data_IF_581517365203
#
_entry.id   IF_581517365203
#
_cell.length_a   1.000
_cell.length_b   1.000
_cell.length_c   1.000
_cell.angle_alpha   90.00
_cell.angle_beta   90.00
_cell.angle_gamma   90.00
#
_symmetry.space_group_name_H-M   'P 1'
#
loop_
_entity.id
_entity.type
_entity.pdbx_description
1 polymer ?
#
# COMPACT_ATOMS: atom_id res chain seq x y z
N UNK A 1 -17.21 -21.50 -31.39
CA UNK A 1 -18.48 -22.28 -31.17
C UNK A 1 -19.21 -21.86 -29.56
N UNK A 2 -20.49 -20.82 -29.80
CA UNK A 2 -20.96 -20.44 -28.47
C UNK A 2 -21.50 -21.26 -28.21
N UNK A 3 -20.96 -21.94 -26.72
CA UNK A 3 -21.89 -22.88 -26.15
C UNK A 3 -23.07 -22.60 -25.48
N UNK A 4 -24.39 -23.17 -26.02
CA UNK A 4 -25.66 -22.39 -24.99
C UNK A 4 -25.94 -23.37 -23.75
N UNK A 5 -25.18 -23.91 -23.07
CA UNK A 5 -26.00 -24.31 -22.07
C UNK A 5 -25.98 -22.64 -20.88
N UNK A 6 -27.22 -23.01 -20.15
CA UNK A 6 -27.49 -22.38 -18.73
C UNK A 6 -26.33 -22.65 -17.88
N UNK A 7 -25.85 -21.58 -17.22
CA UNK A 7 -24.94 -21.52 -15.60
C UNK A 7 -25.03 -22.80 -15.28
N UNK A 8 -26.40 -22.91 -14.81
CA UNK A 8 -26.57 -23.82 -13.83
C UNK A 8 -26.28 -25.61 -14.33
N UNK A 9 -26.07 -26.07 -15.76
CA UNK A 9 -25.81 -27.52 -16.01
C UNK A 9 -24.45 -27.25 -15.95
N UNK A 10 -23.48 -26.52 -16.17
CA UNK A 10 -21.98 -26.35 -15.98
C UNK A 10 -21.66 -26.87 -14.97
N UNK A 11 -20.61 -28.18 -14.90
CA UNK A 11 -19.67 -28.39 -14.13
C UNK A 11 -18.96 -27.56 -13.13
N UNK A 12 -18.57 -27.58 -11.88
CA UNK A 12 -17.40 -26.53 -11.16
C UNK A 12 -15.91 -26.30 -11.73
N UNK A 13 -15.63 -27.17 -12.80
CA UNK A 13 -14.48 -27.18 -13.56
C UNK A 13 -14.80 -26.40 -14.86
N UNK A 14 -16.05 -26.64 -15.97
CA UNK A 14 -15.95 -25.95 -16.86
C UNK A 14 -16.33 -24.47 -16.31
N UNK A 15 -17.07 -24.29 -15.45
CA UNK A 15 -17.45 -22.64 -14.61
C UNK A 15 -16.12 -22.16 -13.90
N UNK A 16 -14.88 -22.46 -13.71
CA UNK A 16 -14.13 -21.85 -13.82
C UNK A 16 -13.13 -21.64 -14.67
N UNK A 17 -13.07 -22.62 -15.74
CA UNK A 17 -12.37 -22.37 -16.81
C UNK A 17 -13.43 -20.67 -18.27
N UNK A 18 -14.11 -20.91 -17.71
CA UNK A 18 -15.27 -20.28 -18.12
C UNK A 18 -15.17 -18.49 -17.84
N UNK A 19 -14.90 -18.52 -16.32
CA UNK A 19 -14.72 -17.74 -15.45
C UNK A 19 -13.20 -16.55 -15.60
N UNK A 20 -12.43 -18.20 -16.24
CA UNK A 20 -10.83 -17.41 -16.70
C UNK A 20 -10.78 -16.80 -17.64
N UNK A 21 -11.36 -17.44 -18.80
CA UNK A 21 -11.38 -16.91 -20.10
C UNK A 21 -12.28 -15.59 -19.78
N UNK A 22 -13.16 -15.00 -19.31
CA UNK A 22 -14.22 -14.13 -19.15
C UNK A 22 -13.09 -12.88 -18.08
N UNK A 23 -12.41 -13.11 -17.39
CA UNK A 23 -11.41 -12.62 -17.03
C UNK A 23 -10.13 -12.10 -17.79
N UNK A 24 -9.64 -12.77 -18.69
CA UNK A 24 -8.46 -12.83 -19.50
C UNK A 24 -9.29 -11.96 -20.66
N UNK A 25 -10.00 -11.97 -20.87
CA UNK A 25 -10.84 -10.87 -22.19
C UNK A 25 -10.84 -9.31 -21.73
N UNK A 26 -11.98 -9.61 -20.28
CA UNK A 26 -11.85 -8.19 -19.90
C UNK A 26 -10.26 -7.47 -19.93
N UNK A 27 -9.50 -8.09 -19.22
CA UNK A 27 -8.54 -7.82 -18.95
C UNK A 27 -7.81 -7.43 -19.94
N UNK A 28 -7.77 -7.84 -21.58
CA UNK A 28 -7.44 -7.39 -22.54
C UNK A 28 -7.90 -6.35 -23.20
N UNK A 29 -9.03 -6.44 -22.67
CA UNK A 29 -10.01 -4.87 -23.82
C UNK A 29 -9.45 -3.74 -22.71
N UNK A 30 -8.96 -4.01 -21.42
CA UNK A 30 -8.93 -2.58 -20.60
C UNK A 30 -7.17 -2.00 -21.43
N UNK A 31 -6.76 -3.44 -21.64
CA UNK A 31 -5.06 -2.76 -22.10
C UNK A 31 -5.32 -2.32 -23.30
N UNK A 32 -6.88 -2.84 -23.93
CA UNK A 32 -6.95 -2.05 -26.02
C UNK A 32 -7.50 -0.35 -25.49
N UNK A 33 -8.20 -0.46 -24.40
CA UNK A 33 -8.71 0.97 -24.00
C UNK A 33 -7.47 2.21 -23.71
N UNK A 34 -6.76 1.50 -22.77
CA UNK A 34 -5.92 2.69 -21.90
C UNK A 34 -4.68 2.75 -23.48
N UNK A 35 -4.41 1.62 -24.17
CA UNK A 35 -3.84 1.86 -25.53
C UNK A 35 -4.06 3.06 -26.24
N UNK A 36 -5.67 2.79 -26.78
CA UNK A 36 -6.26 4.03 -27.38
C UNK A 36 -5.84 5.06 -26.67
N UNK A 37 -6.49 5.27 -25.09
CA UNK A 37 -5.81 6.80 -24.55
C UNK A 37 -4.49 6.93 -24.44
N UNK A 38 -3.69 6.47 -24.18
CA UNK A 38 -2.19 7.05 -24.95
C UNK A 38 -1.48 7.28 -26.33
N UNK A 39 -2.32 7.02 -27.73
CA UNK A 39 -2.51 6.98 -28.68
C UNK A 39 -3.33 8.06 -28.65
N UNK A 40 -4.20 8.26 -28.48
CA UNK A 40 -5.07 9.90 -28.38
C UNK A 40 -4.37 10.54 -27.40
N UNK A 41 -3.10 10.60 -26.97
CA UNK A 41 -2.69 11.71 -25.74
C UNK A 41 -0.78 11.66 -26.53
N UNK A 42 -0.64 11.76 -27.57
CA UNK A 42 -0.04 11.64 -28.53
C UNK A 42 0.09 13.73 -28.75
N UNK A 43 1.10 14.31 -27.54
CA UNK A 43 1.16 15.64 -27.41
C UNK A 43 2.07 15.88 -28.85
N UNK A 44 1.37 16.41 -29.68
CA UNK A 44 2.22 17.40 -31.12
C UNK A 44 3.08 18.58 -30.58
N UNK A 45 4.28 18.86 -30.09
CA UNK A 45 4.91 20.32 -28.97
C UNK A 45 4.49 21.15 -30.18
N UNK A 46 4.22 21.77 -31.71
CA UNK A 46 3.79 22.62 -32.49
C UNK A 46 2.49 22.72 -32.61
N UNK A 47 1.66 22.40 -31.79
CA UNK A 47 -0.17 22.72 -31.68
C UNK A 47 -0.03 23.78 -31.41
N UNK A 48 -1.30 25.03 -31.95
CA UNK A 48 -1.27 26.43 -31.31
C UNK A 48 -2.40 25.96 -30.06
N UNK A 49 -1.88 26.51 -29.22
CA UNK A 49 -2.62 26.90 -27.70
C UNK A 49 -4.36 27.50 -28.09
N UNK A 50 -5.15 26.36 -27.56
CA UNK A 50 -6.70 27.12 -27.44
C UNK A 50 -6.49 28.05 -26.48
N UNK A 51 -7.43 29.24 -26.93
CA UNK A 51 -7.74 30.09 -25.94
C UNK A 51 -8.65 30.48 -24.91
N UNK A 52 -8.10 30.49 -23.25
CA UNK A 52 -9.13 30.68 -22.89
C UNK A 52 -10.35 31.12 -22.87
N UNK A 53 -11.46 30.61 -22.18
CA UNK A 53 -12.77 31.14 -21.87
C UNK A 53 -12.66 32.26 -21.12
N UNK A 54 -13.46 33.54 -20.83
CA UNK A 54 -13.36 34.54 -20.00
C UNK A 54 -14.32 34.59 -19.28
N UNK A 55 -14.50 34.69 -17.63
CA UNK A 55 -15.17 34.46 -17.01
C UNK A 55 -15.91 35.41 -16.98
N UNK A 56 -17.54 34.88 -17.26
CA UNK A 56 -18.57 35.99 -16.56
C UNK A 56 -18.49 36.88 -15.40
N UNK A 57 -19.59 38.07 -16.06
CA UNK A 57 -18.90 39.02 -14.57
C UNK A 57 -20.22 38.68 -13.82
N UNK A 58 -19.53 39.49 -12.56
CA UNK A 58 -20.59 38.70 -11.49
C UNK A 58 -22.30 39.97 -11.23
N UNK A 59 -23.05 39.92 -11.08
CA UNK A 59 -24.36 41.03 -10.89
C UNK A 59 -24.41 42.36 -9.58
N UNK A 60 -23.55 43.10 -9.83
CA UNK A 60 -23.72 44.25 -9.25
C UNK A 60 -25.11 45.06 -9.04
N UNK A 61 -26.08 45.50 -8.43
CA UNK A 61 -27.64 45.71 -8.57
C UNK A 61 -27.80 45.95 -6.88
N UNK A 62 -27.12 47.33 -6.66
CA UNK A 62 -27.26 48.13 -5.46
C UNK A 62 -28.86 48.97 -6.10
N UNK A 63 -29.79 48.57 -5.87
CA UNK A 63 -31.14 49.76 -5.94
C UNK A 63 -31.13 50.44 -4.55
N UNK A 64 -30.64 51.52 -5.52
CA UNK A 64 -31.00 52.87 -4.42
C UNK A 64 -32.42 53.89 -4.56
N UNK A 65 -33.10 54.17 -3.91
CA UNK A 65 -34.60 54.55 -3.24
C UNK A 65 -33.91 55.83 -4.01
N UNK A 66 -35.27 56.45 -4.84
CA UNK A 66 -35.43 57.92 -5.10
C UNK A 66 -37.31 57.85 -4.71
N UNK A 67 -37.66 59.06 -3.97
CA UNK A 67 -38.59 59.42 -3.39
C UNK A 67 -38.72 60.89 -4.31
N UNK A 68 -40.03 60.64 -4.77
CA UNK A 68 -40.50 62.11 -5.18
C UNK A 68 -41.83 62.01 -5.70
N UNK A 69 -42.98 62.53 -5.10
CA UNK A 69 -44.06 63.41 -5.20
C UNK A 69 -44.77 63.05 -5.77
N UNK A 70 -46.30 62.93 -5.43
CA UNK A 70 -47.60 63.45 -6.38
C UNK A 70 -48.09 63.92 -7.62
N UNK A 71 -48.45 63.71 -8.08
CA UNK A 71 -50.40 64.11 -8.08
C UNK A 71 -50.81 64.15 -9.07
N UNK A 72 -53.04 64.32 -9.18
CA UNK A 72 -54.13 64.67 -9.96
C UNK A 72 -54.16 63.50 -10.92
N UNK A 73 -55.56 62.97 -10.15
CA UNK A 73 -57.17 63.29 -10.42
C UNK A 73 -57.22 62.36 -11.99
N UNK A 74 -57.83 61.41 -11.82
CA UNK A 74 -59.40 61.20 -12.78
C UNK A 74 -60.28 60.70 -11.86
N UNK A 75 -61.55 61.15 -12.50
CA UNK A 75 -62.93 61.10 -11.88
C UNK A 75 -63.81 60.16 -11.87
N UNK A 76 -64.28 59.40 -11.30
CA UNK A 76 -65.77 58.45 -11.26
C UNK A 76 -66.45 58.61 -12.49
N UNK A 77 -67.12 56.52 -12.22
CA UNK A 77 -68.32 56.61 -12.50
C UNK A 77 -68.75 55.67 -11.47
N UNK A 78 -70.20 55.92 -10.57
CA UNK A 78 -70.65 55.02 -9.84
C UNK A 78 -72.00 54.23 -10.99
N UNK A 79 -71.95 53.03 -10.37
CA UNK A 79 -73.17 51.94 -10.44
C UNK A 79 -72.82 50.81 -9.14
N UNK A 80 -73.51 51.03 -7.84
CA UNK A 80 -74.47 50.55 -7.40
C UNK A 80 -74.49 49.04 -7.04
N UNK A 81 -75.25 48.98 -6.04
CA UNK A 81 -75.38 47.72 -4.82
C UNK A 81 -75.14 46.20 -5.31
N UNK A 82 -74.22 45.64 -5.00
CA UNK A 82 -74.45 44.22 -3.94
C UNK A 82 -73.78 44.21 -2.99
N UNK A 83 -74.21 44.02 -1.88
CA UNK A 83 -74.18 43.50 -0.39
C UNK A 83 -72.99 42.44 -0.84
N UNK A 84 -72.05 42.27 -0.27
CA UNK A 84 -70.84 41.15 -0.12
C UNK A 84 -70.68 41.07 1.29
N UNK A 85 -71.28 40.59 2.36
CA UNK A 85 -71.01 40.38 4.09
C UNK A 85 -69.69 40.03 4.51
N UNK A 86 -69.40 40.98 4.93
CA UNK A 86 -67.80 40.76 5.83
C UNK A 86 -67.69 39.34 6.45
N UNK A 87 -66.93 39.01 5.87
CA UNK A 87 -66.71 37.36 6.75
C UNK A 87 -64.72 38.13 7.22
N UNK A 88 -64.99 37.62 8.33
CA UNK A 88 -63.72 38.15 9.43
C UNK A 88 -62.28 37.09 9.23
N UNK A 89 -61.79 38.49 9.01
CA UNK A 89 -60.51 38.28 8.41
C UNK A 89 -59.55 37.67 9.53
N UNK A 90 -59.41 36.02 9.14
CA UNK A 90 -58.74 35.42 10.07
C UNK A 90 -56.94 35.88 9.50
N UNK A 91 -56.21 36.65 10.52
CA UNK A 91 -54.82 36.69 10.59
C UNK A 91 -54.51 34.93 10.48
N UNK A 92 -54.22 35.00 9.35
CA UNK A 92 -53.06 33.68 9.23
C UNK A 92 -51.84 34.27 10.06
N UNK A 93 -51.51 33.88 11.35
CA UNK A 93 -50.80 33.70 12.21
C UNK A 93 -49.73 32.97 11.00
N UNK A 94 -48.54 33.89 10.15
CA UNK A 94 -47.29 33.29 9.78
C UNK A 94 -46.33 33.08 11.38
N UNK A 95 -46.57 31.55 11.47
CA UNK A 95 -45.62 31.12 11.84
C UNK A 95 -44.55 31.51 11.37
N UNK A 96 -43.26 32.04 12.30
CA UNK A 96 -41.73 32.39 11.96
C UNK A 96 -41.10 31.14 11.91
N UNK A 97 -40.93 30.79 10.52
CA UNK A 97 -40.40 29.45 10.20
C UNK A 97 -39.13 29.88 10.51
N UNK A 98 -38.43 30.86 9.94
CA UNK A 98 -37.19 31.15 10.23
C UNK A 98 -36.86 30.87 12.06
N UNK A 99 -37.50 31.05 12.62
CA UNK A 99 -37.17 31.04 14.20
C UNK A 99 -36.99 29.71 14.75
N UNK A 100 -37.75 28.98 13.82
CA UNK A 100 -38.01 27.48 14.24
C UNK A 100 -36.48 26.95 13.40
N UNK A 101 -36.32 27.36 12.17
CA UNK A 101 -34.93 26.62 11.19
C UNK A 101 -33.44 27.24 12.27
N UNK A 102 -33.81 28.18 12.58
CA UNK A 102 -32.03 28.88 13.30
C UNK A 102 -31.95 28.25 14.32
N UNK A 103 -32.99 28.01 15.43
CA UNK A 103 -33.30 27.00 16.61
C UNK A 103 -32.65 25.78 15.85
N UNK A 104 -33.59 24.61 15.24
CA UNK A 104 -33.16 23.71 14.77
C UNK A 104 -31.72 23.37 14.52
N UNK A 105 -31.02 24.44 13.93
CA UNK A 105 -29.62 24.29 13.22
C UNK A 105 -29.14 24.84 14.29
N UNK A 106 -28.88 25.25 15.38
CA UNK A 106 -28.39 25.69 16.65
C UNK A 106 -28.32 24.08 17.52
N UNK A 107 -29.22 23.60 17.65
CA UNK A 107 -29.55 22.53 18.02
C UNK A 107 -28.82 21.19 17.33
N UNK A 108 -28.20 21.21 15.99
CA UNK A 108 -27.77 20.08 15.67
C UNK A 108 -26.63 20.64 15.70
N UNK A 109 -25.73 21.18 16.03
CA UNK A 109 -24.44 21.90 15.95
C UNK A 109 -23.90 21.82 17.74
N UNK A 110 -25.10 22.03 17.85
CA UNK A 110 -24.99 21.29 20.39
C UNK A 110 -24.22 19.73 19.98
N UNK A 111 -25.81 18.88 19.49
CA UNK A 111 -25.69 17.59 19.43
C UNK A 111 -23.98 17.08 18.82
N UNK A 112 -24.03 18.06 17.69
CA UNK A 112 -22.48 17.29 17.13
C UNK A 112 -21.13 17.56 17.81
N UNK A 113 -21.46 18.95 18.39
CA UNK A 113 -20.50 19.07 19.56
C UNK A 113 -20.56 18.29 20.66
N UNK A 114 -21.27 17.81 21.26
CA UNK A 114 -21.66 16.70 22.72
C UNK A 114 -21.36 15.91 21.60
N UNK A 115 -21.73 14.90 20.93
CA UNK A 115 -20.59 13.48 19.89
C UNK A 115 -19.95 13.50 20.30
N UNK A 116 -19.18 14.76 19.25
CA UNK A 116 -17.23 14.72 19.13
C UNK A 116 -16.97 15.11 21.09
N UNK A 117 -17.14 15.29 21.42
CA UNK A 117 -16.70 14.86 23.13
C UNK A 117 -16.85 13.84 23.59
N UNK A 118 -18.15 13.23 23.49
CA UNK A 118 -18.05 11.59 23.70
C UNK A 118 -17.29 10.72 23.06
N UNK A 119 -17.15 11.04 21.82
CA UNK A 119 -15.97 10.45 20.92
C UNK A 119 -14.73 10.63 21.61
N UNK A 120 -14.47 12.11 21.82
CA UNK A 120 -12.88 11.85 22.52
C UNK A 120 -12.88 11.47 23.99
N UNK A 121 -14.09 11.81 24.92
CA UNK A 121 -13.96 10.95 26.45
C UNK A 121 -13.77 9.12 25.54
N UNK A 122 -14.59 8.59 25.22
CA UNK A 122 -14.30 7.12 25.00
C UNK A 122 -12.78 6.98 24.56
N UNK A 123 -12.37 8.02 23.13
CA UNK A 123 -11.04 7.32 23.23
C UNK A 123 -9.89 7.77 24.18
N UNK A 124 -9.76 8.37 25.25
CA UNK A 124 -9.27 8.91 26.55
C UNK A 124 -9.48 8.03 27.38
N UNK A 125 -10.51 7.24 27.11
CA UNK A 125 -10.58 6.14 28.53
C UNK A 125 -10.05 4.42 27.27
N UNK A 126 -10.14 4.78 26.04
CA UNK A 126 -9.13 3.25 25.49
C UNK A 126 -7.57 3.85 25.75
N UNK A 127 -7.21 4.88 25.32
CA UNK A 127 -5.48 5.14 25.53
C UNK A 127 -5.15 4.67 26.93
N UNK A 128 -5.84 5.13 28.00
CA UNK A 128 -5.90 4.95 29.57
C UNK A 128 -5.53 2.80 29.64
N UNK A 129 -6.66 2.53 29.05
CA UNK A 129 -6.81 1.19 29.21
C UNK A 129 -5.62 0.39 28.53
N UNK A 130 -5.15 0.81 27.24
CA UNK A 130 -4.03 0.03 26.24
C UNK A 130 -2.92 0.20 27.22
N UNK A 131 -2.45 1.69 27.51
CA UNK A 131 -1.48 1.97 28.42
C UNK A 131 -1.09 1.23 29.50
N UNK A 132 -2.19 1.11 30.29
CA UNK A 132 -2.56 0.30 31.84
C UNK A 132 -1.84 -1.03 31.75
N UNK A 133 -2.15 -1.85 30.02
CA UNK A 133 -2.35 -2.92 29.96
C UNK A 133 -0.83 -3.38 29.53
N UNK A 134 -0.46 -2.48 28.58
CA UNK A 134 0.97 -2.00 28.18
C UNK A 134 1.87 -2.23 29.22
N UNK A 135 2.00 -1.44 29.90
CA UNK A 135 2.43 -1.35 31.24
C UNK A 135 3.39 -2.15 32.29
N UNK A 136 1.50 -3.12 32.46
CA UNK A 136 1.51 -4.46 33.20
C UNK A 136 2.23 -5.72 32.64
N UNK A 137 2.00 -5.50 31.45
CA UNK A 137 2.91 -6.37 30.52
C UNK A 137 4.77 -6.16 30.57
N UNK A 138 5.06 -4.99 30.40
CA UNK A 138 6.70 -4.56 30.74
C UNK A 138 7.22 -4.71 31.66
N UNK A 139 6.32 -5.07 33.13
CA UNK A 139 7.11 -5.08 34.24
C UNK A 139 7.59 -6.71 34.09
N UNK A 140 9.51 -6.71 33.86
CA UNK A 140 9.77 -8.15 33.97
C UNK A 140 9.67 -9.11 35.30
N UNK A 141 9.14 -10.37 35.37
CA UNK A 141 9.11 -10.69 36.82
C UNK A 141 10.16 -10.40 37.52
N UNK A 142 9.92 -10.27 39.13
CA UNK A 142 10.40 -10.13 40.35
C UNK A 142 11.57 -11.73 40.63
N UNK A 143 12.56 -11.64 40.41
CA UNK A 143 13.55 -12.67 40.24
C UNK A 143 13.36 -13.36 41.64
N UNK A 144 12.35 -14.53 41.47
CA UNK A 144 12.11 -15.47 42.58
C UNK A 144 13.55 -16.32 42.75
N UNK A 145 13.74 -16.56 44.06
CA UNK A 145 15.20 -17.55 44.30
C UNK A 145 14.98 -18.72 43.55
N UNK A 146 15.83 -18.67 42.91
CA UNK A 146 15.66 -20.13 41.99
C UNK A 146 15.58 -21.13 43.28
N UNK A 147 14.83 -21.98 43.34
CA UNK A 147 15.24 -23.68 44.07
C UNK A 147 16.52 -24.11 43.26
N UNK A 148 17.22 -24.87 44.25
CA UNK A 148 18.53 -24.97 43.70
C UNK A 148 17.72 -26.50 42.92
N UNK A 149 17.77 -26.85 41.63
CA UNK A 149 17.43 -28.14 40.99
C UNK A 149 18.33 -29.01 41.26
N UNK A 150 18.12 -30.10 41.69
CA UNK A 150 18.88 -31.18 42.19
C UNK A 150 18.66 -32.20 40.97
N UNK A 151 19.59 -32.38 39.92
CA UNK A 151 19.74 -33.09 38.81
C UNK A 151 19.12 -34.71 39.17
N UNK A 152 17.76 -34.24 39.20
CA UNK A 152 17.18 -35.82 38.86
C UNK A 152 17.34 -36.55 37.34
N UNK A 153 18.22 -36.75 36.60
CA UNK A 153 18.33 -37.65 35.24
C UNK A 153 17.15 -38.66 35.09
N UNK A 154 15.97 -38.24 34.70
CA UNK A 154 14.82 -38.89 34.51
C UNK A 154 15.72 -39.66 33.01
N UNK A 155 15.36 -41.11 32.90
CA UNK A 155 15.62 -41.91 32.02
C UNK A 155 15.34 -41.66 30.12
N UNK A 156 14.29 -40.49 30.27
CA UNK A 156 13.94 -39.77 28.82
C UNK A 156 15.09 -39.09 28.03
N UNK A 157 15.53 -39.64 26.77
CA UNK A 157 17.07 -39.05 26.04
C UNK A 157 16.32 -37.63 25.55
N UNK A 158 15.62 -36.81 26.10
CA UNK A 158 15.67 -35.51 25.23
C UNK A 158 16.25 -34.51 26.57
N UNK A 159 17.35 -34.08 25.72
CA UNK A 159 18.05 -33.02 26.40
C UNK A 159 17.99 -31.75 26.15
N UNK A 160 17.52 -30.62 27.19
CA UNK A 160 16.89 -29.48 26.63
C UNK A 160 17.72 -28.83 25.92
N UNK A 161 17.27 -27.81 24.92
CA UNK A 161 18.34 -27.40 23.57
C UNK A 161 19.21 -26.28 25.06
N UNK A 162 20.43 -26.41 25.22
CA UNK A 162 21.58 -25.44 25.29
C UNK A 162 21.08 -24.58 24.21
N UNK A 163 21.37 -23.32 24.01
CA UNK A 163 21.24 -22.17 23.36
C UNK A 163 22.24 -21.76 22.46
N UNK A 164 23.57 -23.46 22.26
CA UNK A 164 24.83 -22.83 21.64
C UNK A 164 24.63 -24.82 20.83
N UNK A 165 24.00 -25.56 20.79
CA UNK A 165 24.00 -26.69 19.95
C UNK A 165 23.05 -26.75 18.65
N UNK A 166 23.38 -26.71 17.66
CA UNK A 166 23.00 -26.83 16.05
C UNK A 166 22.15 -28.08 16.43
N UNK A 167 21.19 -28.44 15.63
CA UNK A 167 19.99 -29.46 16.11
C UNK A 167 20.87 -30.89 15.80
N UNK A 168 21.51 -31.90 16.79
CA UNK A 168 21.54 -32.66 16.37
C UNK A 168 20.99 -33.97 15.68
N UNK A 169 21.83 -34.47 14.59
CA UNK A 169 21.04 -34.91 13.15
C UNK A 169 20.60 -36.48 13.81
N UNK A 170 21.07 -37.03 15.08
CA UNK A 170 20.41 -38.01 15.87
C UNK A 170 19.00 -38.16 15.90
N UNK A 171 18.92 -37.32 16.55
CA UNK A 171 17.34 -37.60 16.90
C UNK A 171 15.96 -37.74 16.14
N UNK A 172 16.61 -36.81 14.54
CA UNK A 172 15.60 -37.43 13.56
C UNK A 172 15.80 -39.14 13.14
N UNK A 173 14.79 -40.12 12.81
CA UNK A 173 14.85 -40.71 12.13
C UNK A 173 15.45 -41.30 10.56
N UNK A 174 16.28 -42.34 10.48
CA UNK A 174 17.49 -42.18 9.02
C UNK A 174 17.17 -41.98 8.52
N UNK A 175 15.38 -42.59 8.11
CA UNK A 175 13.94 -42.01 6.69
C UNK A 175 13.82 -40.76 6.78
N UNK A 176 14.09 -39.94 7.91
CA UNK A 176 13.10 -38.55 8.01
C UNK A 176 13.82 -37.62 7.35
N UNK A 177 15.41 -37.95 8.09
CA UNK A 177 16.64 -37.03 7.72
C UNK A 177 16.60 -36.08 6.55
N UNK A 178 16.53 -36.30 5.63
CA UNK A 178 16.66 -36.14 4.44
C UNK A 178 15.21 -34.96 3.92
N UNK A 179 14.13 -35.86 4.26
CA UNK A 179 13.21 -35.09 4.39
C UNK A 179 13.04 -33.75 4.96
N UNK A 180 13.63 -33.70 6.50
CA UNK A 180 13.58 -32.76 7.27
C UNK A 180 14.51 -31.84 6.73
N UNK A 181 15.72 -32.28 6.45
CA UNK A 181 17.01 -31.41 6.24
C UNK A 181 16.13 -30.41 4.72
N UNK A 182 15.85 -30.86 3.43
CA UNK A 182 15.24 -30.47 2.67
C UNK A 182 14.08 -29.78 3.04
N UNK A 183 13.14 -29.26 3.60
CA UNK A 183 12.37 -28.43 4.48
C UNK A 183 12.46 -27.42 5.47
N UNK A 184 13.41 -27.97 6.28
CA UNK A 184 14.49 -26.72 7.36
C UNK A 184 14.82 -25.54 6.89
N UNK A 185 14.05 -24.36 6.84
CA UNK A 185 14.96 -23.08 6.22
C UNK A 185 16.19 -22.60 7.02
N UNK A 186 16.92 -22.39 6.34
CA UNK A 186 17.94 -22.04 6.81
C UNK A 186 17.97 -20.90 7.85
N UNK A 187 18.56 -20.88 9.17
CA UNK A 187 18.36 -19.80 9.67
C UNK A 187 18.95 -18.61 9.59
N UNK A 188 18.21 -17.49 9.92
CA UNK A 188 18.91 -16.02 9.08
C UNK A 188 19.83 -16.21 9.53
N UNK A 189 21.27 -15.83 9.45
CA UNK A 189 22.63 -15.38 9.63
C UNK A 189 22.50 -14.26 10.85
N UNK A 190 23.15 -13.98 12.10
CA UNK A 190 23.34 -13.43 13.00
C UNK A 190 24.00 -11.55 12.38
N UNK A 191 23.27 -10.86 12.18
CA UNK A 191 23.56 -9.81 11.61
C UNK A 191 25.20 -9.14 12.28
N UNK A 192 25.77 -8.88 10.84
CA UNK A 192 27.39 -8.78 10.77
C UNK A 192 27.34 -7.52 10.39
N UNK A 193 28.64 -6.69 10.60
CA UNK A 193 28.80 -5.24 10.44
C UNK A 193 28.81 -5.13 8.96
N UNK A 194 29.14 -6.07 7.75
CA UNK A 194 29.57 -6.67 6.50
C UNK A 194 27.97 -6.46 5.64
N UNK A 195 27.32 -6.66 6.82
CA UNK A 195 25.34 -6.73 5.88
C UNK A 195 24.82 -5.97 5.52
N UNK A 196 24.40 -5.66 4.32
CA UNK A 196 23.39 -4.73 3.73
C UNK A 196 22.41 -4.46 5.08
N UNK A 197 22.01 -3.20 5.06
CA UNK A 197 21.44 -2.88 5.92
C UNK A 197 20.27 -1.32 5.14
N UNK A 198 20.59 -0.91 3.74
CA UNK A 198 19.74 -0.07 2.95
C UNK A 198 20.92 0.01 1.46
N UNK A 199 19.92 0.13 0.39
CA UNK A 199 19.96 0.27 -0.66
C UNK A 199 19.71 1.27 -1.26
N UNK A 200 20.19 2.07 -2.06
CA UNK A 200 20.11 3.41 -2.91
C UNK A 200 20.27 2.77 -4.49
N UNK A 201 19.57 3.40 -5.73
CA UNK A 201 19.32 3.12 -6.81
C UNK A 201 18.53 4.96 -7.42
N UNK A 202 19.88 5.84 -7.40
CA UNK A 202 19.23 7.20 -7.91
C UNK A 202 18.64 7.25 -8.90
N UNK A 203 18.77 6.64 -10.26
CA UNK A 203 18.56 6.83 -11.77
C UNK A 203 16.98 6.21 -11.26
N UNK A 204 16.41 5.69 -10.33
CA UNK A 204 14.97 4.97 -10.23
C UNK A 204 14.11 5.40 -9.06
N UNK A 205 15.31 6.06 -7.97
CA UNK A 205 14.76 6.92 -7.15
C UNK A 205 14.16 6.10 -5.85
N UNK A 206 14.75 4.70 -5.86
CA UNK A 206 14.65 4.08 -5.24
C UNK A 206 15.85 3.92 -3.62
N UNK A 207 15.41 3.98 -2.42
CA UNK A 207 16.09 4.16 -1.12
C UNK A 207 15.23 3.66 -0.28
N UNK A 208 16.16 2.92 0.17
CA UNK A 208 15.20 1.60 1.79
C UNK A 208 15.87 0.81 2.32
N UNK A 209 15.16 0.07 3.13
CA UNK A 209 15.75 -0.69 3.93
C UNK A 209 16.26 -2.05 2.78
N UNK A 210 17.60 -2.70 3.54
CA UNK A 210 17.85 -4.23 3.19
C UNK A 210 17.71 -4.75 5.04
N UNK A 211 16.99 -5.77 4.18
CA UNK A 211 16.58 -7.10 5.21
C UNK A 211 17.14 -8.16 5.15
N UNK A 212 17.80 -9.36 5.94
CA UNK A 212 17.73 -10.62 5.94
C UNK A 212 17.02 -11.53 5.94
N UNK A 213 17.12 -12.19 4.49
CA UNK A 213 16.02 -13.21 4.05
C UNK A 213 15.31 -12.49 2.67
N UNK A 214 15.39 -13.18 1.93
CA UNK A 214 13.85 -13.34 0.78
C UNK A 214 12.53 -14.11 0.70
N UNK A 215 12.35 -14.72 2.40
CA UNK A 215 11.14 -14.77 2.25
C UNK A 215 10.28 -14.41 2.32
N UNK A 216 8.76 -14.21 2.37
CA UNK A 216 6.86 -13.52 2.17
C UNK A 216 7.29 -12.80 3.17
N UNK A 217 8.02 -12.97 4.80
CA UNK A 217 7.66 -11.72 5.72
C UNK A 217 8.78 -10.90 5.66
N UNK A 218 9.84 -11.77 5.29
CA UNK A 218 11.31 -10.46 4.79
C UNK A 218 10.86 -9.13 3.63
N UNK A 219 10.52 -10.04 2.47
CA UNK A 219 9.91 -9.10 1.54
C UNK A 219 9.42 -8.09 1.95
N UNK A 220 8.21 -7.90 2.85
CA UNK A 220 7.01 -7.20 3.65
C UNK A 220 7.84 -5.90 3.93
N UNK A 221 9.36 -5.97 4.31
CA UNK A 221 9.57 -5.26 4.98
C UNK A 221 10.66 -4.04 4.58
N UNK A 222 11.48 -4.54 2.98
CA UNK A 222 11.76 -4.09 2.61
C UNK A 222 12.90 -4.80 1.60
N UNK A 223 14.05 -4.85 0.57
CA UNK A 223 14.47 -5.08 -0.11
C UNK A 223 15.31 -6.63 0.53
N UNK A 224 14.92 -7.80 0.34
CA UNK A 224 15.76 -9.03 0.96
C UNK A 224 16.99 -9.67 0.20
N UNK A 225 17.94 -9.64 1.33
CA UNK A 225 18.96 -10.41 1.04
C UNK A 225 19.15 -11.56 1.36
N UNK A 226 19.61 -12.33 0.02
CA UNK A 226 19.07 -13.86 0.28
C UNK A 226 20.23 -14.78 0.77
N UNK A 227 19.92 -15.30 1.45
CA UNK A 227 20.52 -16.45 2.53
C UNK A 227 21.44 -16.87 1.78
N UNK A 228 22.80 -17.23 2.79
CA UNK A 228 23.60 -17.76 1.80
C UNK A 228 24.61 -17.53 0.59
N UNK A 229 23.83 -16.11 0.27
CA UNK A 229 24.68 -15.27 -0.37
C UNK A 229 26.32 -14.31 0.03
N UNK A 230 26.62 -14.05 -0.84
CA UNK A 230 27.62 -13.08 -0.73
C UNK A 230 27.36 -11.41 0.49
N UNK A 231 28.29 -11.69 1.10
CA UNK A 231 28.06 -9.63 1.92
C UNK A 231 28.55 -8.77 0.45
N UNK A 232 27.99 -7.49 0.41
CA UNK A 232 28.79 -6.82 -0.33
C UNK A 232 30.06 -5.94 -0.29
N UNK A 233 30.78 -6.65 -1.36
CA UNK A 233 32.11 -6.35 -1.76
C UNK A 233 32.75 -7.54 -1.47
N UNK A 234 32.38 -8.86 -0.88
CA UNK A 234 32.91 -10.38 -0.59
C UNK A 234 33.03 -10.38 -2.40
N UNK A 235 34.18 -11.58 -2.57
CA UNK A 235 34.38 -12.03 -3.86
C UNK A 235 33.42 -13.29 -4.37
N UNK A 236 32.34 -12.63 -4.27
CA UNK A 236 31.03 -13.76 -4.90
C UNK A 236 29.68 -13.15 -5.36
N UNK A 237 28.98 -13.74 -5.75
CA UNK A 237 27.40 -12.86 -5.95
C UNK A 237 26.88 -12.61 -4.46
N UNK A 238 26.36 -11.22 -4.07
CA UNK A 238 25.53 -10.55 -3.24
C UNK A 238 24.10 -10.87 -4.04
N UNK A 239 22.79 -11.19 -3.48
CA UNK A 239 21.70 -11.10 -4.13
C UNK A 239 20.52 -10.62 -3.22
N UNK A 240 19.85 -9.78 -4.20
CA UNK A 240 18.86 -8.47 -3.29
C UNK A 240 17.57 -8.84 -4.25
N UNK A 241 16.73 -9.30 -3.47
CA UNK A 241 15.49 -9.91 -4.35
C UNK A 241 14.50 -8.88 -3.58
N UNK A 242 13.22 -7.67 -4.09
CA UNK A 242 12.40 -7.08 -3.90
C UNK A 242 11.46 -6.88 -4.36
N UNK A 243 9.85 -7.02 -4.21
CA UNK A 243 8.68 -6.81 -4.58
C UNK A 243 8.33 -5.55 -5.90
N UNK A 244 7.70 -6.00 -7.26
CA UNK A 244 8.10 -5.21 -8.01
C UNK A 244 6.48 -4.19 -7.82
N UNK A 245 5.50 -4.98 -6.76
CA UNK A 245 3.98 -4.57 -7.61
C UNK A 245 2.93 -4.63 -5.95
N UNK A 246 3.96 -5.00 -4.86
CA UNK A 246 3.57 -5.12 -3.25
C UNK A 246 4.50 -4.77 -2.82
N UNK A 247 3.18 -4.34 -1.68
CA UNK A 247 4.58 -3.47 -0.14
C UNK A 247 5.75 -3.18 -0.84
N UNK A 248 5.55 -1.96 -0.97
CA UNK A 248 6.16 -0.64 -1.12
C UNK A 248 6.79 -0.91 -2.90
N UNK A 249 6.57 -1.99 -3.05
CA UNK A 249 7.12 -2.02 -4.72
C UNK A 249 8.46 -1.42 -4.91
N UNK A 250 9.64 -1.96 -4.01
CA UNK A 250 10.59 -1.08 -4.36
C UNK A 250 11.47 -1.25 -5.33
N UNK A 251 11.39 -2.42 -6.24
CA UNK A 251 12.32 -2.42 -7.60
C UNK A 251 11.03 -2.61 -8.37
N UNK A 252 9.69 -1.65 -8.68
CA UNK A 252 8.65 -1.28 -9.46
C UNK A 252 9.55 -1.06 -11.01
N UNK A 253 10.43 0.17 -10.85
CA UNK A 253 10.99 0.42 -11.42
C UNK A 253 12.26 0.02 -12.00
N UNK A 254 12.68 -1.15 -11.65
CA UNK A 254 14.36 -1.59 -11.77
C UNK A 254 14.02 -2.09 -13.20
N UNK A 255 13.20 -2.97 -14.66
CA UNK A 255 13.33 -2.49 -15.55
C UNK A 255 14.10 -1.26 -16.37
N UNK A 256 13.67 -0.17 -15.72
CA UNK A 256 13.72 1.26 -16.45
C UNK A 256 15.02 1.68 -16.12
N UNK A 257 16.48 1.20 -15.46
CA UNK A 257 17.68 1.09 -14.98
C UNK A 257 18.47 1.02 -16.31
N UNK A 258 19.55 2.01 -16.71
CA UNK A 258 20.31 1.83 -17.80
C UNK A 258 21.70 0.59 -17.44
N UNK A 259 22.63 0.78 -18.67
CA UNK A 259 24.20 -0.15 -18.13
C UNK A 259 24.53 1.59 -17.94
N UNK A 260 25.87 1.12 -16.78
CA UNK A 260 26.18 2.41 -16.30
C UNK A 260 25.57 3.03 -15.24
N UNK A 261 24.12 2.77 -14.67
CA UNK A 261 23.84 3.16 -13.42
C UNK A 261 24.38 2.65 -12.36
N UNK A 262 24.03 3.81 -11.60
CA UNK A 262 24.88 3.29 -10.39
C UNK A 262 24.06 2.88 -9.21
N UNK A 263 24.41 1.90 -8.75
CA UNK A 263 23.99 1.31 -7.13
C UNK A 263 24.46 1.51 -6.00
N UNK A 264 24.01 1.75 -4.69
CA UNK A 264 24.73 1.62 -4.03
C UNK A 264 24.11 1.29 -2.32
N UNK A 265 25.21 0.19 -2.07
CA UNK A 265 25.09 -1.02 -1.09
C UNK A 265 25.82 -0.18 0.27
N UNK A 266 24.79 0.24 1.00
CA UNK A 266 25.19 0.73 2.65
C UNK A 266 25.08 -0.94 3.34
N UNK A 267 26.57 -1.01 4.21
CA UNK A 267 26.81 -1.49 5.29
C UNK A 267 26.87 -0.81 6.36
N UNK A 268 27.10 -1.47 7.86
CA UNK A 268 27.53 -0.72 9.25
C UNK A 268 28.82 -0.27 9.02
N UNK A 269 29.51 -1.15 8.30
CA UNK A 269 31.02 -0.59 8.10
C UNK A 269 31.33 0.34 6.74
N UNK A 270 30.86 0.27 5.74
CA UNK A 270 30.98 1.36 4.53
C UNK A 270 29.93 1.53 3.90
N UNK A 271 29.97 2.04 2.64
CA UNK A 271 29.38 1.96 1.63
C UNK A 271 29.81 1.41 0.08
N UNK A 272 29.18 0.39 -0.43
CA UNK A 272 30.12 -0.22 -1.49
C UNK A 272 29.32 0.21 -2.99
N UNK A 273 29.62 0.98 -4.08
CA UNK A 273 29.44 1.31 -4.86
C UNK A 273 28.98 0.19 -6.43
N UNK A 274 27.98 -0.12 -6.84
CA UNK A 274 28.28 -1.00 -8.16
C UNK A 274 27.40 -0.23 -9.31
N UNK A 275 27.83 -1.10 -10.50
CA UNK A 275 27.58 0.32 -11.71
C UNK A 275 26.99 -1.40 -12.70
N UNK A 276 25.71 -1.37 -13.08
CA UNK A 276 25.24 -1.49 -14.11
C UNK A 276 25.94 -2.17 -15.18
N UNK A 277 25.93 -3.74 -15.48
CA UNK A 277 26.55 -3.89 -16.90
C UNK A 277 25.61 -4.97 -17.39
N UNK A 278 25.09 -5.82 -17.16
CA UNK A 278 23.97 -6.40 -17.61
C UNK A 278 22.40 -6.81 -17.25
N UNK A 279 21.80 -6.41 -17.53
CA UNK A 279 19.79 -6.82 -17.45
C UNK A 279 19.41 -7.58 -18.28
N UNK A 280 18.68 -8.69 -17.46
CA UNK A 280 18.34 -9.93 -18.41
C UNK A 280 16.83 -10.19 -17.83
N UNK A 281 16.14 -11.00 -18.42
CA UNK A 281 14.82 -10.93 -18.46
C UNK A 281 14.47 -13.08 -18.32
N UNK A 282 14.29 -13.56 -17.45
CA UNK A 282 14.81 -14.89 -17.20
C UNK A 282 13.31 -15.91 -16.82
N UNK A 283 13.29 -16.90 -16.58
CA UNK A 283 12.39 -18.13 -15.88
C UNK A 283 12.39 -17.95 -14.55
N UNK A 284 11.15 -18.29 -14.41
CA UNK A 284 10.97 -18.24 -12.45
C UNK A 284 12.19 -19.58 -12.23
N UNK A 285 12.54 -20.17 -12.88
CA UNK A 285 13.13 -22.15 -12.83
C UNK A 285 14.84 -21.57 -12.95
N UNK A 286 15.13 -20.59 -13.81
CA UNK A 286 16.55 -20.23 -14.08
C UNK A 286 17.28 -20.19 -12.84
N UNK A 287 17.43 -20.81 -12.12
CA UNK A 287 18.61 -20.22 -10.28
C UNK A 287 20.31 -19.74 -11.11
N UNK A 288 20.49 -20.32 -12.32
CA UNK A 288 22.09 -19.84 -12.52
C UNK A 288 22.79 -18.43 -12.66
N UNK A 289 21.69 -17.42 -12.66
CA UNK A 289 21.72 -15.74 -12.09
C UNK A 289 22.08 -15.98 -10.93
N UNK A 290 22.08 -16.87 -9.68
CA UNK A 290 22.41 -17.03 -8.48
C UNK A 290 23.65 -17.51 -8.11
N UNK A 291 23.97 -18.19 -9.25
CA UNK A 291 25.31 -18.91 -8.69
C UNK A 291 26.73 -18.41 -8.29
N UNK A 292 27.72 -18.49 -7.83
CA UNK A 292 28.46 -18.02 -6.93
C UNK A 292 29.83 -17.34 -8.40
N UNK A 293 30.13 -16.06 -8.31
CA UNK A 293 31.10 -15.75 -8.99
C UNK A 293 32.64 -15.29 -8.09
N UNK A 294 33.50 -15.18 -9.45
CA UNK A 294 35.03 -15.21 -8.86
C UNK A 294 35.23 -13.62 -9.01
N UNK A 295 34.30 -12.77 -8.85
CA UNK A 295 33.90 -11.27 -8.83
C UNK A 295 33.13 -10.78 -7.72
N UNK A 296 33.04 -9.53 -7.08
CA UNK A 296 31.83 -9.22 -6.06
C UNK A 296 30.78 -8.52 -7.46
N UNK A 297 29.98 -9.46 -7.30
CA UNK A 297 28.67 -8.96 -8.15
C UNK A 297 27.67 -8.95 -7.65
N UNK A 298 26.83 -7.59 -7.31
CA UNK A 298 25.21 -7.17 -6.73
C UNK A 298 24.50 -8.10 -8.21
N UNK A 299 23.50 -8.76 -7.71
CA UNK A 299 22.22 -9.42 -8.69
C UNK A 299 21.18 -8.66 -8.06
N UNK A 300 20.58 -7.93 -8.71
CA UNK A 300 19.39 -7.23 -7.90
C UNK A 300 18.12 -8.41 -8.77
N UNK A 301 16.84 -8.54 -7.81
CA UNK A 301 15.94 -9.49 -9.10
C UNK A 301 14.53 -9.19 -8.48
N UNK A 302 14.00 -8.97 -9.35
CA UNK A 302 12.10 -8.56 -8.87
C UNK A 302 11.38 -9.66 -9.79
N UNK A 303 10.23 -9.60 -10.04
CA UNK A 303 8.72 -10.07 -10.43
C UNK A 303 9.05 -9.13 -12.04
N UNK A 304 8.43 -9.90 -12.56
CA UNK A 304 8.33 -9.05 -14.21
C UNK A 304 7.51 -9.95 -15.13
N UNK A 305 6.24 -9.58 -16.12
CA UNK A 305 5.89 -8.04 -16.17
C UNK A 305 5.46 -7.50 -14.99
N UNK A 306 5.20 -6.31 -14.58
CA UNK A 306 4.37 -5.68 -13.30
C UNK A 306 3.01 -6.18 -13.22
N UNK A 307 2.61 -6.41 -12.51
CA UNK A 307 1.14 -7.20 -12.17
C UNK A 307 1.19 -8.50 -12.74
N UNK A 308 1.83 -9.33 -13.47
CA UNK A 308 1.65 -10.71 -13.65
C UNK A 308 2.35 -11.56 -13.43
N UNK A 309 3.89 -11.14 -13.47
CA UNK A 309 4.85 -12.17 -12.72
C UNK A 309 5.55 -13.41 -13.00
N UNK A 310 4.92 -13.15 -14.49
CA UNK A 310 5.39 -14.78 -14.53
C UNK A 310 6.89 -14.93 -15.43
N UNK A 311 7.68 -14.33 -15.56
CA UNK A 311 9.02 -13.99 -15.44
C UNK A 311 10.01 -13.29 -14.35
N UNK A 312 11.39 -13.37 -14.42
CA UNK A 312 12.12 -12.32 -13.75
C UNK A 312 12.81 -11.00 -14.42
N UNK A 313 13.12 -10.30 -13.76
CA UNK A 313 14.35 -9.29 -14.57
C UNK A 313 15.11 -9.15 -13.19
N UNK A 314 16.14 -9.52 -14.21
CA UNK A 314 17.13 -9.75 -12.80
C UNK A 314 18.43 -8.60 -13.67
N UNK A 315 19.01 -7.74 -12.88
CA UNK A 315 20.31 -6.54 -12.95
C UNK A 315 21.35 -7.49 -12.40
N UNK A 316 22.12 -7.57 -13.45
CA UNK A 316 24.07 -7.61 -13.31
C UNK A 316 25.38 -6.76 -13.17
N UNK A 317 25.32 -6.68 -11.83
CA UNK A 317 26.27 -5.55 -11.50
C UNK A 317 27.69 -5.70 -11.21
N UNK A 318 28.47 -4.69 -11.38
CA UNK A 318 30.27 -4.82 -11.00
C UNK A 318 30.66 -4.22 -10.01
N UNK A 319 31.21 -4.49 -8.91
CA UNK A 319 32.01 -3.73 -8.15
C UNK A 319 32.99 -2.16 -8.50
N UNK A 320 32.74 -1.34 -7.95
CA UNK A 320 33.56 -0.16 -8.82
C UNK A 320 34.89 0.11 -7.39
N UNK A 321 35.58 0.21 -7.58
CA UNK A 321 36.65 1.23 -6.90
C UNK A 321 36.90 2.02 -6.18
#
# INVERSE_FOLDING_TARGET
>A
MKDRRAVDELSIEELEEVLRIRKRETRMERLRQMGKEAEASSFDPLAPQPTEPQPSPLPTAHRRFGDAGATAQYRAHALDEMTVDEEPNRERRQIRWDWLRDKSLLMVELALVVCLILVLISLQATQREINTESSQAQQLPTLTPTPLIQVVVLPGGHKPPDSSSAPVPEEIPAHLRDLVSAITPLPLPTPGPEQAIRIQIPAIGVDGPVVEGDDWESLKQGAGHHVGSANPGESNNCIIAAHNDIFGEMFRDLPDLDLGDEIFMHTASRVYRYVVTQKRIIEPTDVSVMYPTSSPVLTLITCYPYGIDTHRIVVITELQP
#
